data_IF_264300852654
#
_entry.id   IF_264300852654
#
_cell.length_a   1.000
_cell.length_b   1.000
_cell.length_c   1.000
_cell.angle_alpha   90.00
_cell.angle_beta   90.00
_cell.angle_gamma   90.00
#
_symmetry.space_group_name_H-M   'P 1'
#
loop_
_entity.id
_entity.type
_entity.pdbx_description
1 polymer ?
#
# COMPACT_ATOMS: atom_id res chain seq x y z
N UNK A 1 -13.04 -6.46 7.65
CA UNK A 1 -12.41 -5.63 8.65
C UNK A 1 -12.57 -4.55 8.34
N UNK A 2 -12.02 -3.29 7.96
CA UNK A 2 -12.10 -2.13 8.09
C UNK A 2 -13.33 -1.12 9.10
N UNK A 3 -14.72 -2.13 7.66
CA UNK A 3 -16.16 -1.64 8.08
C UNK A 3 -16.37 -1.71 9.47
N UNK A 4 -15.57 -2.97 9.99
CA UNK A 4 -16.43 -3.58 11.41
C UNK A 4 -15.72 -2.56 12.55
N UNK A 5 -14.54 -1.50 12.49
CA UNK A 5 -13.82 -1.01 13.22
C UNK A 5 -14.13 0.50 12.76
N UNK A 6 -15.07 1.40 12.31
CA UNK A 6 -15.61 2.33 11.95
C UNK A 6 -14.29 3.52 11.04
N UNK A 7 -13.31 2.47 10.61
CA UNK A 7 -12.25 3.53 9.85
C UNK A 7 -12.83 3.80 8.38
N UNK A 8 -12.38 5.09 8.33
CA UNK A 8 -12.37 6.16 7.48
C UNK A 8 -11.69 6.80 6.82
N UNK A 9 -11.38 6.89 5.30
CA UNK A 9 -10.09 7.74 4.65
C UNK A 9 -10.87 9.07 4.96
N UNK A 10 -10.23 10.08 5.30
CA UNK A 10 -10.48 11.40 5.11
C UNK A 10 -11.80 11.45 6.32
N UNK A 11 -11.80 10.97 7.10
CA UNK A 11 -13.12 11.02 8.35
C UNK A 11 -14.35 11.00 7.25
N UNK A 12 -14.94 10.66 5.88
CA UNK A 12 -15.76 10.82 5.24
C UNK A 12 -16.09 9.78 4.44
N UNK A 13 -14.96 9.16 4.01
CA UNK A 13 -14.94 8.19 2.71
C UNK A 13 -14.25 7.11 3.56
N UNK A 14 -15.44 6.11 3.23
CA UNK A 14 -15.22 4.44 3.96
C UNK A 14 -13.42 3.90 3.26
N UNK A 15 -12.75 3.33 3.78
CA UNK A 15 -11.10 3.14 3.95
C UNK A 15 -11.51 2.14 2.73
N UNK A 16 -12.22 1.27 2.36
CA UNK A 16 -12.59 0.57 1.33
C UNK A 16 -12.24 1.38 -0.29
N UNK A 17 -12.69 2.94 -0.09
CA UNK A 17 -12.08 3.35 -1.01
C UNK A 17 -10.77 3.83 -1.59
N UNK A 18 -9.42 3.36 -0.25
CA UNK A 18 -8.16 3.67 -0.43
C UNK A 18 -7.59 2.17 -1.04
N UNK A 19 -8.29 0.86 -0.32
CA UNK A 19 -8.06 -0.45 -0.56
C UNK A 19 -7.93 -0.38 -1.85
N UNK A 20 -8.92 -0.09 -2.77
CA UNK A 20 -9.70 -0.08 -4.28
C UNK A 20 -8.66 0.59 -5.03
N UNK A 21 -8.13 1.78 -4.28
CA UNK A 21 -7.11 2.55 -5.14
C UNK A 21 -5.87 1.82 -5.26
N UNK A 22 -5.40 1.39 -4.27
CA UNK A 22 -4.26 0.61 -3.88
C UNK A 22 -4.30 -0.74 -4.77
N UNK A 23 -5.11 -1.67 -4.70
CA UNK A 23 -5.55 -2.60 -5.93
C UNK A 23 -5.62 -2.18 -7.05
N UNK A 24 -6.20 -1.13 -7.77
CA UNK A 24 -6.27 -0.71 -8.74
C UNK A 24 -4.42 -0.26 -9.51
N UNK A 25 -3.62 0.13 -8.99
CA UNK A 25 -2.26 0.21 -8.73
C UNK A 25 -1.83 -1.12 -9.32
N UNK A 26 -1.91 -2.45 -8.28
CA UNK A 26 -1.65 -3.45 -9.00
C UNK A 26 -2.30 -4.15 -10.53
N UNK A 27 -3.21 -3.47 -10.43
CA UNK A 27 -3.57 -3.32 -11.75
C UNK A 27 -3.17 -3.14 -13.19
N UNK A 28 -2.55 -1.94 -12.92
CA UNK A 28 -2.25 -1.25 -13.77
C UNK A 28 -0.90 -1.92 -13.71
N UNK A 29 0.46 -1.65 -12.67
CA UNK A 29 1.37 -2.07 -13.17
C UNK A 29 1.82 -3.42 -12.47
N UNK A 30 1.15 -4.54 -12.60
CA UNK A 30 1.39 -5.62 -11.93
C UNK A 30 1.63 -6.49 -13.19
N UNK A 31 2.13 -5.80 -14.40
CA UNK A 31 2.43 -6.70 -15.49
C UNK A 31 3.86 -6.03 -15.70
N UNK A 32 4.16 -5.43 -14.78
CA UNK A 32 6.00 -5.14 -14.86
C UNK A 32 6.63 -6.07 -13.94
N UNK A 33 6.10 -6.92 -12.79
CA UNK A 33 6.71 -7.65 -12.05
C UNK A 33 6.62 -9.36 -12.96
N UNK A 34 7.44 -9.66 -13.96
CA UNK A 34 7.62 -11.04 -13.88
C UNK A 34 6.72 -11.89 -13.13
N UNK A 35 5.69 -12.29 -13.32
CA UNK A 35 4.84 -12.92 -12.24
C UNK A 35 3.81 -13.70 -13.03
N UNK A 36 3.41 -14.98 -12.60
CA UNK A 36 1.98 -15.80 -13.13
C UNK A 36 0.55 -14.82 -12.47
N UNK A 37 -0.07 -15.92 -13.14
CA UNK A 37 -1.71 -15.49 -12.71
C UNK A 37 -2.22 -15.42 -11.26
N UNK A 38 -1.87 -16.34 -10.88
CA UNK A 38 -1.53 -16.75 -9.22
C UNK A 38 -0.91 -15.84 -8.03
N UNK A 39 0.25 -15.83 -8.98
CA UNK A 39 1.04 -14.86 -7.81
C UNK A 39 0.73 -12.97 -7.82
N UNK A 40 -0.42 -13.12 -9.53
CA UNK A 40 -0.70 -11.87 -8.93
C UNK A 40 -2.49 -11.71 -8.37
N UNK A 41 -2.77 -12.95 -7.96
CA UNK A 41 -3.97 -12.77 -7.04
C UNK A 41 -3.46 -12.73 -5.68
N UNK A 42 -2.19 -13.23 -5.31
CA UNK A 42 -1.07 -13.30 -3.89
C UNK A 42 -1.51 -11.41 -3.80
N UNK A 43 -0.35 -10.90 -4.89
CA UNK A 43 -0.38 -9.32 -4.53
C UNK A 43 -2.07 -8.71 -4.63
N UNK A 44 -2.91 -9.31 -5.45
CA UNK A 44 -4.21 -8.36 -4.56
C UNK A 44 -4.67 -8.60 -3.22
N UNK A 45 -4.80 -9.90 -2.60
CA UNK A 45 -4.99 -10.30 -1.37
C UNK A 45 -4.05 -9.50 -0.78
N UNK A 46 -2.91 -9.28 -0.83
CA UNK A 46 -2.01 -8.52 -0.19
C UNK A 46 -2.24 -6.87 -0.12
N UNK A 47 -2.19 -6.71 -1.50
CA UNK A 47 -2.94 -5.43 -1.44
C UNK A 47 -4.46 -5.04 -0.71
N UNK A 48 -5.22 -5.80 -0.89
CA UNK A 48 -6.29 -5.59 -0.01
C UNK A 48 -6.14 -5.26 1.20
N UNK A 49 -5.16 -6.21 2.06
CA UNK A 49 -4.79 -6.11 3.08
C UNK A 49 -3.96 -5.52 3.72
N UNK A 50 -2.94 -4.82 3.33
CA UNK A 50 -1.75 -4.51 3.62
C UNK A 50 -2.07 -3.24 4.79
N UNK A 51 -3.35 -2.67 5.61
CA UNK A 51 -3.43 -2.05 6.53
C UNK A 51 -3.90 -2.86 7.43
N UNK A 52 -4.17 -3.90 6.91
CA UNK A 52 -5.16 -4.54 8.41
C UNK A 52 -4.86 -4.85 9.32
N UNK A 53 -3.76 -5.13 9.93
CA UNK A 53 -3.29 -5.23 11.15
C UNK A 53 -3.03 -3.88 11.51
N UNK A 54 -2.63 -3.04 11.11
CA UNK A 54 -2.07 -1.49 11.41
C UNK A 54 -3.46 -1.12 11.80
N UNK A 55 -4.55 -1.42 10.93
CA UNK A 55 -5.54 0.05 11.45
C UNK A 55 -7.11 -0.93 11.33
N UNK A 56 -7.10 -2.14 11.17
CA UNK A 56 -8.30 -3.12 11.31
C UNK A 56 -7.85 -4.54 12.71
N UNK A 57 -7.11 -4.26 13.29
CA UNK A 57 -7.09 -5.05 14.36
C UNK A 57 -6.82 -6.23 14.40
N UNK A 58 -6.47 -6.96 13.19
CA UNK A 58 -6.24 -8.29 12.66
C UNK A 58 -4.67 -8.61 13.02
N UNK A 59 -4.54 -9.42 13.82
CA UNK A 59 -3.16 -10.24 14.09
C UNK A 59 -2.37 -10.93 12.62
N UNK A 60 -1.49 -11.20 12.66
CA UNK A 60 -0.74 -11.82 10.99
C UNK A 60 -1.40 -13.29 11.39
N UNK A 61 -1.69 -13.86 12.38
CA UNK A 61 -2.59 -15.08 12.50
C UNK A 61 -4.23 -14.96 11.03
N UNK A 62 -4.93 -14.03 11.94
CA UNK A 62 -6.33 -13.72 11.29
C UNK A 62 -5.91 -13.08 9.98
N UNK A 63 -5.00 -12.82 9.69
CA UNK A 63 -4.68 -12.71 7.94
C UNK A 63 -4.36 -14.01 7.32
N UNK A 64 -3.91 -14.55 7.81
CA UNK A 64 -3.38 -15.96 7.17
C UNK A 64 -4.98 -16.77 7.05
N UNK A 65 -6.03 -16.71 8.24
CA UNK A 65 -7.35 -17.26 7.93
C UNK A 65 -8.09 -17.11 7.24
N UNK A 66 -8.27 -15.29 6.95
CA UNK A 66 -8.76 -14.99 5.93
C UNK A 66 -9.12 -15.00 4.34
N UNK A 67 -7.21 -15.80 3.76
CA UNK A 67 -6.05 -15.87 2.85
C UNK A 67 -7.01 -17.13 2.22
N UNK A 68 -6.66 -18.13 4.05
CA UNK A 68 -7.77 -19.52 3.61
C UNK A 68 -8.53 -19.97 3.41
N UNK A 69 -9.67 -18.77 3.78
CA UNK A 69 -11.59 -18.64 3.19
C UNK A 69 -11.29 -18.37 2.11
N UNK A 70 -10.63 -17.40 1.86
CA UNK A 70 -10.78 -16.68 0.41
C UNK A 70 -10.41 -18.19 -1.07
N UNK A 71 -9.31 -18.60 -0.53
CA UNK A 71 -8.72 -19.87 -1.38
C UNK A 71 -10.00 -21.02 -1.00
N UNK A 72 -10.81 -20.84 0.04
CA UNK A 72 -11.45 -22.05 -0.35
C UNK A 72 -13.10 -21.95 -1.31
N UNK A 73 -12.88 -20.15 -1.12
CA UNK A 73 -14.58 -19.79 -2.00
C UNK A 73 -13.62 -19.09 -3.72
N UNK A 74 -12.25 -20.14 -3.75
CA UNK A 74 -11.61 -20.62 -5.34
C UNK A 74 -10.54 -19.59 -5.97
N UNK A 75 -10.13 -18.46 -4.67
CA UNK A 75 -9.15 -17.59 -5.24
C UNK A 75 -7.64 -19.17 -5.44
N UNK A 76 -6.37 -18.13 -5.17
CA UNK A 76 -5.18 -18.88 -5.65
C UNK A 76 -4.32 -18.13 -5.09
N UNK A 77 -4.23 -18.21 -3.85
CA UNK A 77 -3.44 -17.13 -2.58
C UNK A 77 -2.54 -17.95 -2.25
N UNK A 78 -1.24 -17.17 -2.85
CA UNK A 78 0.39 -17.85 -2.00
C UNK A 78 0.08 -17.76 -0.61
N UNK A 79 -0.47 -17.97 0.30
CA UNK A 79 -0.90 -17.41 1.90
C UNK A 79 0.48 -16.60 2.31
N UNK A 80 1.69 -17.20 3.10
CA UNK A 80 2.55 -16.94 2.96
C UNK A 80 3.63 -16.19 2.72
N UNK A 81 3.35 -16.12 1.48
CA UNK A 81 3.74 -15.51 0.60
C UNK A 81 3.15 -13.51 0.92
N UNK A 82 1.62 -14.00 0.58
CA UNK A 82 0.85 -12.45 1.33
C UNK A 82 0.81 -11.88 2.42
N UNK A 83 0.98 -13.18 3.58
CA UNK A 83 0.47 -12.19 4.72
C UNK A 83 2.15 -11.68 5.24
N UNK A 84 3.08 -12.31 5.03
CA UNK A 84 4.77 -11.59 5.04
C UNK A 84 4.60 -10.06 4.49
N UNK A 85 4.12 -10.38 2.90
CA UNK A 85 3.85 -8.49 2.53
C UNK A 85 2.73 -7.86 3.18
N UNK A 86 1.81 -8.55 3.52
CA UNK A 86 0.78 -7.44 4.43
C UNK A 86 1.79 -7.02 5.73
N UNK A 87 2.90 -7.97 6.74
CA UNK A 87 3.28 -7.67 7.87
C UNK A 87 4.31 -6.71 7.63
N UNK A 88 4.68 -6.79 6.46
CA UNK A 88 5.98 -6.45 6.66
C UNK A 88 5.73 -4.29 5.96
N UNK A 89 4.38 -4.71 5.19
CA UNK A 89 4.09 -3.46 5.07
C UNK A 89 3.04 -2.27 6.54
N UNK A 90 2.84 -3.22 7.31
CA UNK A 90 2.79 -2.60 8.98
C UNK A 90 3.61 -1.95 9.69
N UNK A 91 3.30 -0.64 10.06
CA UNK A 91 4.86 0.20 10.51
C UNK A 91 4.74 -0.51 11.93
N UNK A 92 5.80 0.19 12.41
CA UNK A 92 6.31 -0.14 13.56
C UNK A 92 5.41 0.64 14.61
N UNK A 93 5.90 0.31 15.81
CA UNK A 93 5.12 1.21 16.90
C UNK A 93 5.74 2.67 17.12
N UNK A 94 5.19 3.11 17.23
CA UNK A 94 6.01 5.00 17.38
C UNK A 94 5.12 5.83 17.94
N UNK A 95 5.57 6.98 17.89
CA UNK A 95 5.20 8.12 18.56
C UNK A 95 4.76 9.73 16.90
N UNK A 96 6.05 9.30 16.18
CA UNK A 96 5.82 10.24 15.14
C UNK A 96 5.71 9.01 13.79
N UNK A 97 5.55 9.75 12.98
CA UNK A 97 5.88 8.84 11.54
C UNK A 97 7.02 8.28 11.15
N UNK A 98 8.12 9.33 11.64
CA UNK A 98 9.63 8.56 11.46
C UNK A 98 9.84 7.81 12.14
N UNK A 99 9.41 7.65 13.14
CA UNK A 99 9.57 6.12 14.43
C UNK A 99 8.86 5.31 13.91
N UNK A 100 7.43 5.45 13.62
CA UNK A 100 6.52 4.32 13.17
C UNK A 100 7.47 3.46 12.05
N UNK A 101 7.90 5.03 10.84
CA UNK A 101 8.56 4.39 9.41
C UNK A 101 10.34 4.49 9.39
N UNK A 102 10.38 3.65 10.27
CA UNK A 102 12.31 3.43 10.56
C UNK A 102 12.86 2.22 9.83
N UNK A 103 14.46 2.62 10.20
CA UNK A 103 15.12 1.54 9.64
C UNK A 103 14.65 0.23 9.32
N UNK A 104 14.30 -0.36 10.43
CA UNK A 104 13.66 -1.65 10.49
C UNK A 104 12.70 -2.51 9.54
N UNK A 105 11.51 -1.45 9.73
CA UNK A 105 10.34 -1.10 8.88
C UNK A 105 10.91 -1.08 7.64
N UNK A 106 11.55 -0.22 6.77
CA UNK A 106 11.96 -0.17 5.72
C UNK A 106 13.07 -1.70 5.20
N UNK A 107 13.99 -1.76 5.97
CA UNK A 107 14.85 -3.17 5.71
C UNK A 107 13.89 -4.53 5.74
N UNK A 108 12.65 -4.89 6.12
CA UNK A 108 11.46 -5.36 6.35
C UNK A 108 10.74 -5.68 4.83
N UNK A 109 10.54 -4.26 4.18
CA UNK A 109 10.03 -4.12 3.22
C UNK A 109 10.75 -4.25 2.10
N UNK A 110 11.91 -4.27 2.04
CA UNK A 110 13.50 -4.42 1.19
C UNK A 110 13.22 -6.01 1.38
N UNK A 111 13.10 -6.93 2.34
CA UNK A 111 13.27 -8.34 2.35
C UNK A 111 12.64 -8.89 2.07
N UNK A 112 11.01 -8.45 2.05
CA UNK A 112 9.84 -9.15 1.78
C UNK A 112 9.42 -9.48 0.34
N UNK A 113 9.28 -10.22 -0.48
CA UNK A 113 8.91 -10.17 -1.91
C UNK A 113 7.55 -9.46 -1.98
N UNK A 114 7.48 -8.47 -3.22
CA UNK A 114 5.95 -7.56 -3.32
C UNK A 114 6.32 -6.53 -2.64
N UNK A 115 6.58 -6.28 -1.17
CA UNK A 115 6.75 -5.54 -0.26
C UNK A 115 6.78 -4.08 -0.85
N UNK A 116 7.73 -3.84 -1.77
CA UNK A 116 8.45 -2.48 -1.80
C UNK A 116 7.39 -2.34 -3.11
N UNK A 117 7.15 -3.15 -4.16
CA UNK A 117 6.13 -2.93 -4.81
C UNK A 117 4.76 -2.72 -4.19
N UNK A 118 4.06 -2.91 -3.33
CA UNK A 118 3.28 -2.61 -2.94
C UNK A 118 3.19 -1.37 -2.10
N UNK A 119 4.28 -1.38 -1.54
CA UNK A 119 4.44 0.07 -1.03
C UNK A 119 4.49 1.50 -1.55
N UNK A 120 4.69 0.95 -3.11
CA UNK A 120 4.72 2.25 -4.23
C UNK A 120 3.40 2.57 -4.89
N UNK A 121 2.26 1.09 -4.47
CA UNK A 121 1.12 1.44 -4.96
C UNK A 121 0.68 2.33 -4.07
N UNK A 122 0.76 1.56 -2.63
CA UNK A 122 0.13 2.10 -1.47
C UNK A 122 0.26 3.92 -1.30
N UNK A 123 1.49 4.67 -1.46
CA UNK A 123 1.75 5.84 -1.99
C UNK A 123 1.40 6.37 -2.98
N UNK A 124 1.21 5.32 -4.29
CA UNK A 124 0.66 6.14 -5.28
C UNK A 124 -0.95 6.17 -5.19
N UNK A 125 -1.94 5.48 -4.46
CA UNK A 125 -3.11 5.39 -4.37
C UNK A 125 -3.23 6.49 -3.12
N UNK A 126 -2.66 7.16 -1.98
CA UNK A 126 -2.44 8.74 -1.51
C UNK A 126 -2.21 9.52 -2.35
N UNK A 127 -1.42 9.73 -2.81
CA UNK A 127 -1.31 10.90 -3.65
C UNK A 127 -2.54 11.02 -4.94
N UNK A 128 -3.34 9.45 -5.62
CA UNK A 128 -4.20 10.44 -6.36
C UNK A 128 -5.76 10.39 -5.29
N UNK A 129 -5.99 10.27 -4.37
CA UNK A 129 -6.60 10.44 -3.54
C UNK A 129 -6.94 11.80 -2.79
N UNK A 130 -5.33 12.11 -2.63
CA UNK A 130 -4.90 13.83 -1.88
C UNK A 130 -5.13 14.78 -3.32
N UNK A 131 -5.26 14.36 -4.60
CA UNK A 131 -5.31 15.26 -5.89
C UNK A 131 -7.08 15.41 -6.16
N UNK A 132 -7.82 14.37 -5.65
CA UNK A 132 -9.06 14.16 -6.22
C UNK A 132 -9.78 15.24 -5.35
N UNK A 133 -9.50 15.56 -4.16
CA UNK A 133 -10.23 15.87 -3.29
C UNK A 133 -10.26 17.36 -2.92
N UNK A 134 -9.14 17.91 -3.27
CA UNK A 134 -8.68 19.83 -3.46
C UNK A 134 -8.82 19.90 -1.88
N UNK A 135 -8.38 19.64 -0.92
CA UNK A 135 -8.32 20.15 0.57
C UNK A 135 -7.08 19.22 1.20
N UNK A 136 -6.55 18.72 0.20
CA UNK A 136 -5.16 18.55 0.55
C UNK A 136 -3.82 18.62 -0.14
N UNK A 137 -3.68 20.11 -0.32
CA UNK A 137 -2.61 20.42 -1.26
C UNK A 137 -1.07 19.92 -0.42
N UNK A 138 -1.62 20.39 1.13
CA UNK A 138 -0.14 20.06 1.76
C UNK A 138 0.22 18.68 2.28
N UNK A 139 -0.51 17.51 2.43
CA UNK A 139 -0.40 16.54 1.76
C UNK A 139 0.66 15.85 0.57
N UNK A 140 0.21 16.17 -0.34
CA UNK A 140 1.04 16.30 -1.40
C UNK A 140 2.47 16.87 -1.59
N UNK A 141 2.55 18.55 -0.96
CA UNK A 141 3.83 18.77 -0.83
C UNK A 141 4.64 17.94 0.16
N UNK A 142 4.33 17.61 1.12
CA UNK A 142 5.03 16.97 2.59
C UNK A 142 5.40 15.24 1.55
N UNK A 143 4.42 14.71 0.98
CA UNK A 143 4.82 14.04 -0.09
C UNK A 143 5.93 13.93 -1.22
N UNK A 144 5.90 14.74 -1.66
CA UNK A 144 6.98 15.30 -2.79
C UNK A 144 7.91 15.52 -1.92
N UNK A 145 8.14 16.00 -1.06
CA UNK A 145 9.60 16.86 -0.10
C UNK A 145 9.96 15.26 0.40
N UNK A 146 9.66 13.95 0.72
CA UNK A 146 9.95 12.92 1.24
C UNK A 146 10.41 11.67 0.18
N UNK A 147 9.49 11.94 -0.93
CA UNK A 147 9.41 11.18 -1.92
C UNK A 147 11.02 10.41 -2.75
N UNK A 148 12.13 11.39 -2.72
CA UNK A 148 13.25 11.17 -2.96
C UNK A 148 14.28 10.06 -1.86
N UNK A 149 13.78 10.30 -0.82
CA UNK A 149 14.15 9.68 0.74
C UNK A 149 13.34 7.90 0.67
N UNK A 150 12.28 8.46 0.31
CA UNK A 150 11.40 7.06 0.45
C UNK A 150 11.44 6.35 -0.53
N UNK A 151 11.52 6.61 -1.87
CA UNK A 151 11.94 5.70 -2.84
C UNK A 151 13.67 5.35 -2.94
N UNK A 152 14.17 5.86 -1.95
CA UNK A 152 16.00 5.53 -1.69
C UNK A 152 15.97 4.33 -0.44
N UNK A 153 14.53 4.20 0.25
CA UNK A 153 14.57 2.91 1.34
C UNK A 153 13.84 2.22 0.78
N UNK A 154 12.81 2.23 -0.01
CA UNK A 154 12.32 1.49 -1.18
C UNK A 154 13.54 -0.07 -2.14
N UNK A 155 14.58 0.71 -2.54
CA UNK A 155 15.57 0.06 -2.99
C UNK A 155 14.94 -0.12 -4.34
N UNK A 156 14.77 -1.42 -5.21
CA UNK A 156 14.49 -1.37 -6.31
C UNK A 156 12.62 -1.43 -6.26
N UNK A 157 12.60 -0.66 -7.13
CA UNK A 157 10.81 -0.56 -7.46
C UNK A 157 10.68 -0.02 -9.64
N UNK A 158 9.53 -0.74 -10.12
CA UNK A 158 9.40 -0.17 -11.00
C UNK A 158 9.69 1.58 -11.50
N UNK A 159 10.60 1.84 -12.50
CA UNK A 159 10.46 3.03 -12.39
C UNK A 159 9.48 3.40 -12.98
N UNK A 160 8.57 3.15 -13.74
CA UNK A 160 7.30 4.02 -14.46
C UNK A 160 6.18 4.32 -13.54
N UNK A 161 6.31 3.27 -12.20
CA UNK A 161 5.55 3.71 -10.99
C UNK A 161 6.44 4.75 -10.35
N UNK A 162 7.38 5.07 -10.01
CA UNK A 162 8.37 6.53 -9.71
C UNK A 162 8.10 7.81 -10.89
N UNK A 163 7.67 7.38 -11.73
CA UNK A 163 7.67 8.70 -12.65
C UNK A 163 6.32 9.23 -12.73
N UNK A 164 4.95 8.32 -12.70
CA UNK A 164 3.95 8.26 -12.10
C UNK A 164 3.59 9.39 -11.18
N UNK A 165 4.13 9.01 -9.89
CA UNK A 165 4.30 9.23 -8.75
C UNK A 165 4.55 11.15 -9.00
N UNK A 166 5.96 11.22 -9.75
CA UNK A 166 6.16 12.76 -10.14
C UNK A 166 5.04 13.28 -10.79
N UNK A 167 4.23 12.54 -11.95
CA UNK A 167 3.38 13.43 -12.43
C UNK A 167 2.78 13.74 -11.09
N UNK A 168 1.73 13.12 -10.24
CA UNK A 168 1.08 13.87 -9.63
C UNK A 168 1.18 15.17 -8.64
N UNK A 169 2.49 15.00 -8.17
CA UNK A 169 3.06 16.48 -7.66
C UNK A 169 3.10 17.89 -8.60
N UNK A 170 3.29 17.35 -10.08
CA UNK A 170 3.65 18.35 -11.00
C UNK A 170 1.73 18.91 -11.27
N UNK A 171 0.88 17.97 -11.16
CA UNK A 171 -0.48 17.94 -11.56
C UNK A 171 -1.62 18.69 -10.71
N UNK A 172 -0.76 18.04 -9.19
CA UNK A 172 -1.15 18.98 -7.92
C UNK A 172 -0.99 20.51 -7.63
N UNK A 173 -0.21 20.91 -8.12
CA UNK A 173 0.98 22.14 -8.63
C UNK A 173 -0.61 23.34 -9.39
N UNK A 174 -0.58 22.80 -10.70
CA UNK A 174 -1.41 23.54 -11.59
C UNK A 174 -2.91 23.43 -11.08
N UNK A 175 -3.60 23.38 -10.32
CA UNK A 175 -4.72 23.64 -9.70
C UNK A 175 -5.39 24.51 -8.57
N UNK A 176 -3.68 24.65 -7.70
CA UNK A 176 -3.87 26.41 -6.66
C UNK A 176 -3.45 27.23 -7.39
#
# INVERSE_FOLDING_TARGET
CHRQVNQYYNHFLPYEFHLRLVASYVTRYGHLLDITTDQLQTIYAAAYYHDSIEDARLSFHDVEEEFAQLNAQGCQIDIPTAAEAVYALTNEKGRTREERANERYYEGIRQTRYAPFLKLCDRLGNLHASTLFGVQQRMTAVYEKEFPDFIAHLGNVPQEMVERARQFFHEGIRRS
#
